data_IF_791938438707
#
_entry.id   IF_791938438707
#
_cell.length_a   1.000
_cell.length_b   1.000
_cell.length_c   1.000
_cell.angle_alpha   90.00
_cell.angle_beta   90.00
_cell.angle_gamma   90.00
#
_symmetry.space_group_name_H-M   'P 1'
#
loop_
_entity.id
_entity.type
_entity.pdbx_description
1 polymer ?
#
# COMPACT_ATOMS: atom_id res chain seq x y z
N UNK A 1 17.79 -8.24 4.13
CA UNK A 1 16.50 -7.76 3.49
C UNK A 1 15.82 -7.20 4.46
N UNK A 2 15.84 -7.94 5.88
CA UNK A 2 15.19 -7.17 7.17
C UNK A 2 15.59 -5.43 7.00
N UNK A 3 16.57 -5.29 6.95
CA UNK A 3 17.33 -3.76 7.02
C UNK A 3 16.66 -3.13 6.07
N UNK A 4 16.47 -3.18 4.94
CA UNK A 4 15.33 -1.79 4.39
C UNK A 4 14.20 -1.98 5.13
N UNK A 5 13.82 -2.92 5.60
CA UNK A 5 11.98 -2.56 5.65
C UNK A 5 12.04 -2.16 7.32
N UNK A 6 12.83 -1.81 7.78
CA UNK A 6 13.43 -0.95 9.06
C UNK A 6 13.01 0.12 8.59
N UNK A 7 14.54 0.68 7.51
CA UNK A 7 14.89 1.92 7.61
C UNK A 7 13.83 2.78 6.58
N UNK A 8 12.92 1.88 5.69
CA UNK A 8 11.76 2.39 5.48
C UNK A 8 10.44 2.83 6.22
N UNK A 9 10.50 1.94 7.57
CA UNK A 9 9.23 2.39 8.44
C UNK A 9 10.00 3.47 9.20
N UNK A 10 11.47 3.43 9.52
CA UNK A 10 11.88 4.60 10.09
C UNK A 10 11.36 5.81 9.18
N UNK A 11 12.11 5.95 8.16
CA UNK A 11 11.93 7.34 7.06
C UNK A 11 10.64 7.56 7.38
N UNK A 12 9.70 6.43 7.01
CA UNK A 12 8.17 7.00 7.03
C UNK A 12 7.35 7.82 8.14
N UNK A 13 7.81 7.19 9.28
CA UNK A 13 8.08 7.72 10.61
C UNK A 13 8.54 8.90 10.89
N UNK A 14 9.89 9.32 10.74
CA UNK A 14 10.35 10.73 10.73
C UNK A 14 9.75 11.34 9.74
N UNK A 15 9.23 11.34 8.32
CA UNK A 15 8.86 12.23 7.44
C UNK A 15 7.32 12.07 8.28
N UNK A 16 6.46 11.19 8.40
CA UNK A 16 5.01 11.67 8.91
C UNK A 16 5.65 12.59 9.91
N UNK A 17 6.50 12.29 11.38
CA UNK A 17 6.13 13.21 12.17
C UNK A 17 6.33 14.72 11.83
N UNK A 18 7.54 14.96 11.33
CA UNK A 18 8.26 16.15 10.69
C UNK A 18 7.02 16.55 9.66
N UNK A 19 6.26 16.62 8.95
CA UNK A 19 5.23 16.87 8.17
C UNK A 19 3.76 17.46 9.30
N UNK A 20 3.67 16.72 10.08
CA UNK A 20 2.64 16.97 11.42
C UNK A 20 3.09 18.25 12.04
N UNK A 21 4.33 18.31 12.26
CA UNK A 21 5.05 19.75 12.55
C UNK A 21 4.97 20.86 12.04
N UNK A 22 5.21 20.55 10.70
CA UNK A 22 5.49 21.40 9.95
C UNK A 22 3.68 21.91 9.36
N UNK A 23 2.58 21.10 9.56
CA UNK A 23 1.46 21.14 9.55
C UNK A 23 0.86 22.38 10.18
N UNK A 24 1.29 22.44 11.20
CA UNK A 24 1.29 23.73 12.36
C UNK A 24 1.44 24.87 11.70
N UNK A 25 2.26 25.17 10.87
CA UNK A 25 2.85 26.62 10.15
C UNK A 25 2.56 27.19 8.80
N UNK A 26 2.01 26.13 8.19
CA UNK A 26 1.63 27.14 6.38
C UNK A 26 1.54 25.91 5.13
N UNK A 27 1.42 25.92 4.40
CA UNK A 27 0.85 25.99 2.82
C UNK A 27 0.88 24.65 1.84
N UNK A 28 0.32 24.62 0.73
CA UNK A 28 -0.80 23.40 -0.52
C UNK A 28 1.16 22.90 -0.95
N UNK A 29 2.37 23.21 -0.17
CA UNK A 29 3.27 22.20 -0.56
C UNK A 29 3.55 20.93 -0.13
N UNK A 30 2.71 21.34 1.34
CA UNK A 30 3.10 19.71 2.58
C UNK A 30 2.08 19.11 1.83
N UNK A 31 1.10 19.13 1.44
CA UNK A 31 -0.28 18.04 0.97
C UNK A 31 0.62 17.51 -0.11
N UNK A 32 1.17 17.94 -1.26
CA UNK A 32 1.56 17.94 -2.38
C UNK A 32 2.57 16.32 -1.86
N UNK A 33 3.20 16.91 -1.14
CA UNK A 33 4.86 16.12 -0.48
C UNK A 33 4.09 14.79 0.26
N UNK A 34 3.05 14.67 1.12
CA UNK A 34 2.72 13.47 1.54
C UNK A 34 2.27 12.59 0.56
N UNK A 35 1.08 13.29 -0.21
CA UNK A 35 0.61 12.15 -0.94
C UNK A 35 1.74 11.64 -2.21
N UNK A 36 2.50 12.47 -2.20
CA UNK A 36 3.75 11.49 -3.38
C UNK A 36 4.33 10.38 -2.35
N UNK A 37 4.46 11.12 -0.96
CA UNK A 37 5.09 9.92 0.44
C UNK A 37 4.06 8.68 -0.18
N UNK A 38 3.06 8.96 0.40
CA UNK A 38 1.79 7.83 0.51
C UNK A 38 2.33 7.30 -1.06
N UNK A 39 2.14 7.50 -2.33
CA UNK A 39 2.08 7.11 -3.73
C UNK A 39 3.37 5.67 -3.99
N UNK A 40 4.26 6.72 -2.81
CA UNK A 40 5.54 6.03 -3.30
C UNK A 40 6.07 4.77 -2.33
N UNK A 41 5.39 4.97 -1.36
CA UNK A 41 4.65 3.41 -0.11
C UNK A 41 3.99 2.34 -0.68
N UNK A 42 2.97 2.92 -1.23
CA UNK A 42 2.10 1.89 -2.10
C UNK A 42 2.71 1.53 -3.63
N UNK A 43 3.58 1.98 -4.22
CA UNK A 43 4.63 1.34 -5.17
C UNK A 43 5.41 0.42 -5.09
N UNK A 44 5.97 0.88 -3.83
CA UNK A 44 6.77 -0.31 -3.22
C UNK A 44 6.42 -2.01 -2.38
N UNK A 45 5.21 -1.76 -2.14
CA UNK A 45 4.65 -2.41 -1.65
C UNK A 45 3.63 -3.56 -2.52
N UNK A 46 3.44 -2.99 -3.09
CA UNK A 46 2.99 -3.46 -4.77
C UNK A 46 3.76 -4.04 -5.72
N UNK A 47 5.10 -4.15 -5.60
CA UNK A 47 6.16 -4.76 -6.29
C UNK A 47 6.59 -5.54 -5.55
N UNK A 48 6.79 -5.14 -3.92
CA UNK A 48 7.20 -6.38 -3.06
C UNK A 48 6.20 -7.73 -3.30
N UNK A 49 5.02 -7.47 -3.68
CA UNK A 49 3.94 -8.45 -3.58
C UNK A 49 3.99 -8.89 -4.62
N UNK A 50 4.50 -8.18 -5.83
CA UNK A 50 4.50 -8.97 -7.20
C UNK A 50 5.72 -10.03 -7.15
N UNK A 51 7.28 -9.83 -6.40
CA UNK A 51 8.07 -10.72 -6.74
C UNK A 51 7.75 -11.80 -5.74
N UNK A 52 7.16 -11.56 -4.44
CA UNK A 52 6.96 -12.15 -3.51
C UNK A 52 5.55 -13.30 -4.13
N UNK A 53 5.03 -12.71 -4.92
CA UNK A 53 3.91 -14.06 -6.00
C UNK A 53 4.49 -14.77 -7.04
N UNK A 54 5.55 -13.99 -7.34
CA UNK A 54 6.22 -15.18 -8.59
C UNK A 54 6.74 -16.16 -8.10
N UNK A 55 8.05 -15.61 -6.65
CA UNK A 55 8.37 -16.84 -6.33
C UNK A 55 7.67 -17.76 -5.13
N UNK A 56 6.22 -17.15 -4.90
CA UNK A 56 5.03 -18.52 -4.60
C UNK A 56 4.92 -19.21 -5.28
N UNK A 57 4.31 -18.84 -7.07
CA UNK A 57 4.03 -18.99 -7.89
C UNK A 57 4.61 -20.64 -7.84
N UNK A 58 6.15 -20.30 -8.32
CA UNK A 58 7.33 -21.22 -8.85
C UNK A 58 7.50 -22.39 -7.43
N UNK A 59 6.98 -22.13 -6.07
CA UNK A 59 7.15 -22.36 -5.37
C UNK A 59 5.84 -23.86 -4.68
N UNK A 60 4.69 -23.25 -5.48
CA UNK A 60 3.48 -24.14 -5.42
C UNK A 60 3.52 -24.94 -6.65
N UNK A 61 4.04 -24.72 -7.44
CA UNK A 61 3.87 -25.42 -9.14
C UNK A 61 5.14 -26.67 -8.82
N UNK A 62 6.37 -25.75 -8.62
CA UNK A 62 7.47 -26.68 -8.83
C UNK A 62 8.21 -26.22 -10.31
N UNK A 63 9.33 -26.42 -10.41
CA UNK A 63 9.59 -26.71 -11.58
C UNK A 63 11.14 -27.67 -11.71
N UNK A 64 10.61 -28.70 -12.35
CA UNK A 64 11.63 -29.99 -12.90
C UNK A 64 13.21 -28.97 -13.66
N UNK A 65 12.67 -28.38 -14.22
CA UNK A 65 13.94 -27.75 -15.24
C UNK A 65 15.03 -26.86 -14.29
N UNK A 66 13.91 -26.21 -13.20
CA UNK A 66 15.13 -25.17 -12.30
C UNK A 66 15.04 -26.32 -11.13
N UNK A 67 15.65 -27.42 -11.19
CA UNK A 67 15.49 -28.26 -10.18
C UNK A 67 14.55 -27.70 -8.88
N UNK A 68 13.74 -27.10 -9.40
CA UNK A 68 12.63 -26.44 -7.93
C UNK A 68 11.86 -27.71 -7.08
N UNK A 69 11.87 -28.03 -6.11
CA UNK A 69 10.91 -28.94 -5.55
C UNK A 69 9.89 -27.76 -5.02
N UNK A 70 8.02 -28.08 -5.03
CA UNK A 70 7.25 -28.23 -4.19
C UNK A 70 7.40 -27.55 -2.80
N UNK A 71 7.89 -26.51 -2.40
CA UNK A 71 7.74 -26.44 -1.41
C UNK A 71 6.80 -26.01 -0.35
N UNK A 72 5.31 -25.92 -0.92
CA UNK A 72 4.20 -25.45 -0.36
C UNK A 72 3.83 -27.14 0.00
N UNK A 73 4.08 -28.34 -1.13
CA UNK A 73 3.39 -29.67 -0.20
C UNK A 73 4.09 -29.84 1.28
N UNK A 74 5.46 -29.46 1.43
CA UNK A 74 6.20 -29.61 2.57
C UNK A 74 5.48 -29.11 3.93
N UNK A 75 4.81 -27.58 3.63
CA UNK A 75 4.46 -26.35 4.30
C UNK A 75 3.02 -25.72 4.10
N UNK A 76 2.29 -26.80 3.81
CA UNK A 76 1.12 -26.43 3.02
C UNK A 76 0.34 -25.33 4.37
N UNK A 77 0.68 -25.52 5.77
CA UNK A 77 0.14 -24.31 6.58
C UNK A 77 0.57 -23.12 6.73
N UNK A 78 2.18 -23.25 6.33
CA UNK A 78 2.68 -21.93 6.46
C UNK A 78 2.09 -21.18 5.06
N UNK A 79 2.32 -22.19 3.63
CA UNK A 79 2.23 -21.72 2.11
C UNK A 79 0.95 -20.70 2.52
N UNK A 80 -0.53 -21.54 2.82
CA UNK A 80 -1.58 -21.15 3.43
C UNK A 80 -1.69 -20.02 3.84
N UNK A 81 -1.00 -19.94 4.75
CA UNK A 81 -1.21 -18.85 6.03
C UNK A 81 -0.22 -17.34 4.64
N UNK A 82 1.33 -17.77 4.37
CA UNK A 82 1.76 -17.09 3.95
C UNK A 82 0.93 -15.94 2.62
N UNK A 83 0.21 -17.17 1.90
CA UNK A 83 -0.67 -16.71 0.47
C UNK A 83 -1.98 -15.75 0.79
N UNK A 84 -2.38 -16.11 1.94
CA UNK A 84 -3.08 -15.46 2.73
C UNK A 84 -3.04 -13.87 3.27
N UNK A 85 -1.78 -13.90 3.64
CA UNK A 85 -1.09 -12.39 3.92
C UNK A 85 -0.82 -11.62 2.89
N UNK A 86 -0.31 -12.34 1.66
CA UNK A 86 0.05 -11.52 0.93
C UNK A 86 -0.89 -10.61 -0.31
N UNK A 87 -2.14 -12.02 -0.32
CA UNK A 87 -3.58 -11.27 -0.49
C UNK A 87 -4.11 -10.23 -0.17
N UNK A 88 -4.08 -10.17 1.71
CA UNK A 88 -4.78 -8.93 2.20
C UNK A 88 -3.97 -7.75 1.99
N UNK A 89 -2.52 -7.98 1.87
CA UNK A 89 -1.51 -6.98 1.34
C UNK A 89 -2.00 -6.39 0.25
N UNK A 90 -2.16 -7.22 -0.75
CA UNK A 90 -2.32 -6.57 -1.84
C UNK A 90 -3.83 -6.01 -1.89
N UNK A 91 -4.76 -6.53 -1.52
CA UNK A 91 -5.99 -6.00 -0.95
C UNK A 91 -6.05 -4.41 -0.33
N UNK A 92 -5.16 -4.69 0.92
CA UNK A 92 -4.67 -3.23 1.24
C UNK A 92 -4.04 -2.23 0.92
N UNK A 93 -2.89 -2.76 -0.58
CA UNK A 93 -2.34 -1.57 -1.40
C UNK A 93 -3.45 -0.72 -2.26
N UNK A 94 -4.48 -1.62 -2.86
CA UNK A 94 -5.63 -0.85 -3.61
C UNK A 94 -6.84 -0.25 -3.11
N UNK A 95 -6.93 -0.55 -1.76
CA UNK A 95 -7.60 0.24 -1.07
C UNK A 95 -6.92 1.76 -0.66
N UNK A 96 -5.88 1.77 -0.39
CA UNK A 96 -5.40 2.74 -0.13
C UNK A 96 -4.72 3.75 -0.90
N UNK A 97 -4.93 2.96 -2.38
CA UNK A 97 -4.37 3.65 -3.55
C UNK A 97 -5.55 4.30 -4.13
N UNK A 98 -7.07 4.13 -3.59
CA UNK A 98 -8.67 4.52 -3.71
C UNK A 98 -8.64 5.14 -2.86
N UNK A 99 -8.45 5.56 -1.94
CA UNK A 99 -8.53 6.14 -0.90
C UNK A 99 -7.17 7.76 -1.02
N UNK A 100 -6.40 7.22 -1.95
CA UNK A 100 -5.40 8.95 -2.25
C UNK A 100 -6.05 9.20 -3.68
N UNK A 101 -6.56 8.46 -4.40
CA UNK A 101 -7.46 9.45 -5.48
C UNK A 101 -8.15 9.98 -5.25
N UNK A 102 -9.40 9.34 -4.00
CA UNK A 102 -10.53 10.51 -3.55
C UNK A 102 -10.25 11.53 -3.00
N UNK A 103 -8.75 11.47 -1.78
CA UNK A 103 -8.28 12.51 -1.38
C UNK A 103 -7.98 13.71 -2.24
N UNK A 104 -7.45 13.06 -3.48
CA UNK A 104 -6.86 14.53 -4.48
C UNK A 104 -8.68 14.77 -5.32
N UNK A 105 -9.54 13.76 -5.11
CA UNK A 105 -10.76 14.60 -6.03
C UNK A 105 -11.71 15.07 -4.94
N UNK A 106 -11.24 15.05 -3.64
CA UNK A 106 -12.41 16.25 -2.47
C UNK A 106 -12.48 17.14 -2.42
N UNK A 107 -11.71 18.23 -3.44
CA UNK A 107 -12.07 19.41 -3.60
C UNK A 107 -12.84 19.98 -4.68
N UNK A 108 -13.22 18.57 -5.25
CA UNK A 108 -14.33 18.25 -6.27
C UNK A 108 -15.53 17.58 -6.19
N UNK A 109 -15.42 16.65 -5.08
CA UNK A 109 -16.85 16.08 -4.46
C UNK A 109 -17.60 16.89 -3.21
N UNK A 110 -16.77 17.83 -2.75
CA UNK A 110 -17.09 18.70 -1.67
C UNK A 110 -18.51 19.20 -1.95
N UNK A 111 -17.78 20.26 -3.39
CA UNK A 111 -18.54 21.01 -3.99
C UNK A 111 -20.28 19.82 -4.67
N UNK A 112 -19.87 18.90 -5.26
CA UNK A 112 -20.99 17.93 -5.56
C UNK A 112 -21.96 17.06 -4.32
N UNK A 113 -21.07 17.18 -2.97
CA UNK A 113 -21.90 16.40 -1.99
C UNK A 113 -22.80 17.60 -1.36
N UNK A 114 -21.89 18.86 -0.95
CA UNK A 114 -22.99 19.83 -0.46
C UNK A 114 -23.94 20.16 -1.38
N UNK A 115 -23.72 20.15 -2.56
CA UNK A 115 -25.55 20.56 -3.85
C UNK A 115 -26.13 19.40 -2.89
N UNK A 116 -26.12 17.66 -2.58
CA UNK A 116 -27.11 17.13 -2.14
C UNK A 116 -27.32 17.18 -0.41
N UNK A 117 -26.84 17.93 0.21
CA UNK A 117 -26.62 18.30 1.32
C UNK A 117 -27.17 20.04 1.61
N UNK A 118 -27.23 20.48 0.88
CA UNK A 118 -28.03 22.08 0.61
C UNK A 118 -29.86 21.64 -0.08
N UNK A 119 -29.70 20.31 -0.47
CA UNK A 119 -31.12 20.09 -1.58
C UNK A 119 -31.90 19.20 -0.09
N UNK A 120 -30.82 18.81 0.67
CA UNK A 120 -31.69 17.94 1.72
C UNK A 120 -32.18 18.95 2.85
N UNK A 121 -31.46 20.35 2.76
CA UNK A 121 -32.23 21.16 3.88
C UNK A 121 -32.57 22.60 2.72
N UNK A 122 -34.12 22.04 1.64
CA UNK A 122 -34.45 23.52 1.45
C UNK A 122 -35.91 22.43 1.56
#
# INVERSE_FOLDING_TARGET
MATNLIALACTYATLSLVLLIVNRAISRGLELTLMVLDLVMVALLLSGNGAVGAVGLIGYNGNSHAQWKKVCNVFDSFCRKGAASIAVSMIGSMVFMMLIVLAMQAPQQICLGLLWVCMLRA
#
